data_IF_456107504633
#
_entry.id   IF_456107504633
#
_cell.length_a   1.000
_cell.length_b   1.000
_cell.length_c   1.000
_cell.angle_alpha   90.00
_cell.angle_beta   90.00
_cell.angle_gamma   90.00
#
_symmetry.space_group_name_H-M   'P 1'
#
loop_
_entity.id
_entity.type
_entity.pdbx_description
1 polymer ?
#
# COMPACT_ATOMS: atom_id res chain seq x y z
N UNK A 1 28.77 28.84 33.14
CA UNK A 1 29.94 29.33 31.79
C UNK A 1 31.14 28.42 31.37
N UNK A 2 30.55 27.73 30.35
CA UNK A 2 32.11 27.09 29.76
C UNK A 2 32.01 27.08 28.70
N UNK A 3 32.50 28.05 28.40
CA UNK A 3 32.84 28.71 26.64
C UNK A 3 34.32 27.84 26.75
N UNK A 4 34.36 27.52 25.12
CA UNK A 4 36.06 26.88 24.68
C UNK A 4 36.20 25.47 24.55
N UNK A 5 36.23 25.16 23.47
CA UNK A 5 37.11 24.34 22.72
C UNK A 5 36.36 23.57 21.32
N UNK A 6 36.35 24.23 20.02
CA UNK A 6 36.40 23.80 19.11
C UNK A 6 36.56 24.95 17.88
N UNK A 7 37.85 25.03 17.91
CA UNK A 7 38.72 25.93 16.23
C UNK A 7 40.00 24.89 16.61
N UNK A 8 39.65 24.13 15.26
CA UNK A 8 40.90 23.48 14.66
C UNK A 8 40.43 22.24 13.40
N UNK A 9 40.78 22.55 12.52
CA UNK A 9 40.94 21.59 11.28
C UNK A 9 40.46 21.89 9.94
N UNK A 10 40.73 23.61 9.36
CA UNK A 10 40.62 23.56 8.04
C UNK A 10 41.79 23.70 7.06
N UNK A 11 42.08 23.44 5.96
CA UNK A 11 43.45 23.72 5.32
C UNK A 11 44.78 23.04 5.20
N UNK A 12 45.00 21.75 4.53
CA UNK A 12 46.11 22.03 4.21
C UNK A 12 45.74 20.98 2.48
N UNK A 13 45.58 21.27 1.72
CA UNK A 13 46.66 21.53 0.85
C UNK A 13 47.00 20.28 -0.19
N UNK A 14 46.62 20.06 -1.35
CA UNK A 14 47.13 20.82 -2.60
C UNK A 14 48.27 20.31 -3.02
N UNK A 15 48.59 19.59 -3.51
CA UNK A 15 49.53 19.12 -4.48
C UNK A 15 50.30 17.88 -4.89
N UNK A 16 49.89 17.40 -6.42
CA UNK A 16 50.32 16.38 -6.91
C UNK A 16 49.68 16.06 -7.94
N UNK A 17 50.15 16.94 -8.81
CA UNK A 17 50.02 17.40 -10.59
C UNK A 17 50.98 15.97 -11.12
N UNK A 18 50.78 15.03 -12.16
CA UNK A 18 51.64 14.65 -12.86
C UNK A 18 52.40 13.09 -12.58
N UNK A 19 51.58 12.33 -13.21
CA UNK A 19 52.28 11.02 -13.33
C UNK A 19 51.41 10.64 -14.63
N UNK A 20 52.11 10.22 -16.22
CA UNK A 20 51.62 9.47 -16.74
C UNK A 20 50.81 7.74 -16.83
N UNK A 21 50.31 7.12 -16.60
CA UNK A 21 49.66 6.17 -17.26
C UNK A 21 48.68 6.05 -18.51
N UNK A 22 49.57 5.95 -19.56
CA UNK A 22 48.31 5.54 -21.24
C UNK A 22 48.06 4.19 -20.58
N UNK A 23 46.55 3.91 -20.64
CA UNK A 23 45.93 2.35 -20.76
C UNK A 23 44.98 2.55 -21.52
N UNK A 24 45.68 2.10 -22.97
CA UNK A 24 44.31 1.65 -24.12
C UNK A 24 43.01 0.89 -23.04
N UNK A 25 41.93 1.38 -23.52
CA UNK A 25 40.62 0.73 -22.63
C UNK A 25 40.42 -0.22 -24.25
N UNK A 26 40.51 -1.37 -23.68
CA UNK A 26 39.70 -2.71 -24.10
C UNK A 26 38.60 -2.24 -23.74
N UNK A 27 37.37 -1.92 -24.44
CA UNK A 27 35.93 -2.70 -24.71
C UNK A 27 35.62 -3.59 -23.87
N UNK A 28 35.71 -3.94 -22.84
CA UNK A 28 34.82 -5.26 -22.34
C UNK A 28 33.70 -5.43 -22.19
N UNK A 29 33.49 -5.71 -23.60
CA UNK A 29 32.32 -5.95 -24.05
C UNK A 29 31.22 -6.99 -22.61
N UNK A 30 30.38 -5.82 -22.45
CA UNK A 30 29.48 -6.70 -21.38
C UNK A 30 29.28 -7.49 -21.71
N UNK A 31 29.20 -8.47 -20.72
CA UNK A 31 28.91 -10.48 -21.15
C UNK A 31 27.41 -10.22 -21.80
N UNK A 32 27.30 -10.57 -23.24
CA UNK A 32 26.02 -10.78 -23.66
C UNK A 32 24.96 -11.32 -22.86
N UNK A 33 23.98 -11.02 -22.16
CA UNK A 33 23.24 -11.77 -21.43
C UNK A 33 22.25 -12.90 -22.74
N UNK A 34 22.40 -14.50 -22.35
CA UNK A 34 21.93 -15.23 -22.92
C UNK A 34 21.00 -14.74 -24.15
N UNK A 35 20.50 -14.58 -24.87
CA UNK A 35 19.37 -14.27 -25.40
C UNK A 35 18.51 -14.89 -25.56
N UNK A 36 17.53 -15.23 -25.14
CA UNK A 36 16.51 -16.54 -25.05
C UNK A 36 16.65 -17.65 -26.06
N UNK A 37 17.38 -19.14 -25.57
CA UNK A 37 17.47 -19.80 -26.79
C UNK A 37 15.70 -20.23 -27.36
N UNK A 38 16.09 -19.66 -28.74
CA UNK A 38 14.42 -19.47 -29.93
C UNK A 38 13.68 -20.94 -28.93
N UNK A 39 13.00 -21.16 -28.66
CA UNK A 39 12.34 -22.16 -28.45
C UNK A 39 11.93 -23.14 -27.03
N UNK A 40 12.39 -22.05 -25.96
CA UNK A 40 12.25 -22.21 -24.72
C UNK A 40 10.64 -22.22 -24.44
N UNK A 41 10.08 -23.30 -24.28
CA UNK A 41 8.89 -24.01 -23.59
C UNK A 41 8.81 -23.12 -22.33
N UNK A 42 7.81 -22.38 -22.04
CA UNK A 42 7.61 -21.92 -20.44
C UNK A 42 6.46 -22.61 -19.96
N UNK A 43 6.74 -22.93 -18.80
CA UNK A 43 5.49 -23.29 -18.30
C UNK A 43 4.85 -23.07 -16.98
N UNK A 44 3.61 -22.34 -15.99
CA UNK A 44 2.81 -22.15 -15.61
C UNK A 44 3.03 -23.16 -14.32
N UNK A 45 3.13 -22.99 -13.15
CA UNK A 45 3.79 -23.81 -12.15
C UNK A 45 3.20 -23.13 -10.53
N UNK A 46 2.48 -23.55 -9.64
CA UNK A 46 2.40 -23.10 -8.54
C UNK A 46 3.32 -23.70 -7.54
N UNK A 47 3.91 -22.67 -6.57
CA UNK A 47 4.85 -23.08 -6.11
C UNK A 47 4.99 -24.16 -5.03
N UNK A 48 4.07 -25.21 -4.16
CA UNK A 48 4.18 -25.85 -3.49
C UNK A 48 3.96 -27.38 -4.76
N UNK A 49 3.24 -27.13 -5.08
CA UNK A 49 3.12 -28.33 -6.77
C UNK A 49 4.44 -28.78 -7.36
N UNK A 50 5.60 -27.34 -7.93
CA UNK A 50 7.00 -27.35 -8.00
C UNK A 50 7.56 -27.83 -7.71
N UNK A 51 7.76 -27.46 -5.98
CA UNK A 51 8.72 -28.24 -5.14
C UNK A 51 8.18 -29.44 -4.70
N UNK A 52 7.07 -30.20 -4.33
CA UNK A 52 6.99 -31.20 -4.22
C UNK A 52 6.95 -32.55 -6.19
N UNK A 53 7.09 -31.55 -7.27
CA UNK A 53 7.28 -32.60 -8.28
C UNK A 53 9.05 -32.20 -8.40
N UNK A 54 10.23 -31.58 -7.40
CA UNK A 54 11.47 -31.29 -7.64
C UNK A 54 11.70 -30.24 -8.33
N UNK A 55 10.87 -29.54 -9.30
CA UNK A 55 10.68 -28.74 -10.70
C UNK A 55 11.85 -27.61 -10.19
N UNK A 56 11.52 -27.20 -8.55
CA UNK A 56 12.30 -25.99 -7.95
C UNK A 56 12.93 -26.32 -6.82
N UNK A 57 14.01 -26.22 -6.16
CA UNK A 57 14.60 -25.66 -4.96
C UNK A 57 14.29 -24.33 -4.63
N UNK A 58 13.69 -24.63 -3.39
CA UNK A 58 13.31 -23.50 -2.44
C UNK A 58 13.92 -23.58 -0.99
N UNK A 59 14.82 -21.84 -0.54
CA UNK A 59 15.15 -21.80 0.19
C UNK A 59 14.07 -20.39 0.68
N UNK A 60 13.76 -20.67 2.37
CA UNK A 60 12.80 -19.70 2.74
C UNK A 60 13.87 -19.07 4.02
N UNK A 61 14.14 -18.21 4.34
CA UNK A 61 14.97 -17.20 5.32
C UNK A 61 14.24 -16.12 6.04
N UNK A 62 14.33 -15.67 7.39
CA UNK A 62 14.18 -14.75 8.16
C UNK A 62 14.72 -13.72 6.85
N UNK A 63 13.99 -12.58 7.55
CA UNK A 63 14.66 -11.34 7.17
C UNK A 63 13.93 -9.89 7.93
N UNK A 64 14.06 -10.09 9.12
CA UNK A 64 13.40 -9.15 10.14
C UNK A 64 11.79 -9.38 10.46
N UNK A 65 11.07 -8.37 10.70
CA UNK A 65 9.43 -8.80 11.77
C UNK A 65 8.37 -8.71 10.28
N UNK A 66 9.15 -8.01 9.08
CA UNK A 66 8.00 -7.72 8.03
C UNK A 66 8.42 -8.50 6.92
N UNK A 67 9.65 -9.09 6.58
CA UNK A 67 9.82 -9.95 5.55
C UNK A 67 10.33 -11.15 5.63
N UNK A 68 10.34 -11.55 4.83
CA UNK A 68 11.38 -13.00 4.07
C UNK A 68 11.83 -13.16 3.05
N UNK A 69 13.04 -13.42 3.33
CA UNK A 69 13.64 -13.72 1.68
C UNK A 69 13.46 -15.40 1.02
N UNK A 70 13.03 -15.13 -0.10
CA UNK A 70 13.07 -16.35 -0.83
C UNK A 70 14.06 -16.68 -1.98
N UNK A 71 14.54 -17.95 -2.09
CA UNK A 71 15.70 -18.23 -3.16
C UNK A 71 14.70 -19.51 -3.68
N UNK A 72 14.53 -19.27 -5.46
CA UNK A 72 13.96 -19.90 -6.16
C UNK A 72 14.74 -20.24 -6.73
N UNK A 73 15.37 -21.68 -7.02
CA UNK A 73 16.30 -22.17 -7.84
C UNK A 73 15.54 -23.12 -9.22
N UNK A 74 15.61 -22.52 -10.27
CA UNK A 74 14.75 -23.66 -11.17
C UNK A 74 15.33 -24.93 -11.35
N UNK A 75 15.37 -26.20 -11.34
CA UNK A 75 15.87 -27.54 -11.24
C UNK A 75 15.59 -28.03 -12.47
N UNK A 76 14.21 -27.69 -13.54
CA UNK A 76 13.79 -28.07 -14.26
C UNK A 76 14.31 -27.92 -16.00
N UNK A 77 14.39 -28.23 -16.82
CA UNK A 77 14.66 -28.40 -17.99
C UNK A 77 13.95 -27.14 -18.62
N UNK A 78 12.95 -26.71 -18.01
CA UNK A 78 11.54 -25.64 -18.97
C UNK A 78 12.41 -24.44 -18.20
N UNK A 79 11.44 -23.49 -18.63
CA UNK A 79 11.56 -21.92 -18.20
C UNK A 79 10.05 -21.89 -17.27
N UNK A 80 10.34 -21.79 -16.16
CA UNK A 80 9.20 -21.70 -15.19
C UNK A 80 8.43 -20.41 -15.13
N UNK A 81 7.09 -20.16 -14.90
CA UNK A 81 6.61 -18.81 -14.54
C UNK A 81 5.91 -19.55 -13.23
N UNK A 82 6.40 -19.48 -11.80
CA UNK A 82 6.11 -19.93 -10.66
C UNK A 82 4.56 -19.13 -9.68
N UNK A 83 3.75 -19.40 -9.60
CA UNK A 83 3.03 -18.69 -9.32
C UNK A 83 2.54 -18.46 -7.60
N UNK A 84 3.24 -17.76 -6.86
CA UNK A 84 2.76 -17.61 -5.27
C UNK A 84 1.03 -17.69 -4.86
N UNK A 85 0.60 -18.60 -4.57
CA UNK A 85 -0.85 -18.44 -4.11
C UNK A 85 -1.15 -17.76 -2.82
N UNK A 86 -2.19 -17.14 -2.78
CA UNK A 86 -2.22 -16.18 -1.28
C UNK A 86 -2.79 -17.45 -0.39
N UNK A 87 -2.36 -16.86 0.97
CA UNK A 87 -2.33 -18.01 1.76
C UNK A 87 -1.12 -18.89 2.10
N UNK A 88 0.23 -18.57 2.00
CA UNK A 88 1.61 -19.52 2.01
C UNK A 88 1.36 -18.82 3.76
N UNK A 89 2.39 -19.96 4.27
CA UNK A 89 2.90 -19.51 5.60
C UNK A 89 4.56 -20.03 5.06
N UNK A 90 5.37 -19.95 5.79
CA UNK A 90 6.62 -20.00 6.12
C UNK A 90 6.74 -19.98 7.60
N UNK A 91 6.61 -21.53 8.03
CA UNK A 91 6.83 -22.04 9.37
C UNK A 91 8.29 -22.76 9.65
N UNK A 92 8.83 -22.45 11.28
CA UNK A 92 10.24 -22.95 11.40
C UNK A 92 9.78 -24.31 11.86
N UNK A 93 10.86 -25.46 11.22
CA UNK A 93 10.80 -26.80 11.09
C UNK A 93 10.96 -27.11 12.57
N UNK A 94 9.95 -27.75 13.32
CA UNK A 94 10.21 -28.05 14.66
C UNK A 94 11.69 -29.07 15.33
N UNK A 95 12.13 -27.91 15.95
CA UNK A 95 13.89 -28.27 16.60
C UNK A 95 14.87 -27.83 16.10
N UNK A 96 14.56 -26.06 15.03
CA UNK A 96 15.59 -25.69 14.82
C UNK A 96 16.64 -25.31 16.24
N UNK A 97 17.91 -26.05 16.53
CA UNK A 97 18.69 -26.42 17.96
C UNK A 97 18.94 -24.90 18.64
N UNK A 98 18.44 -23.84 18.85
CA UNK A 98 18.93 -23.28 19.77
C UNK A 98 17.97 -22.30 20.74
N UNK A 99 16.41 -23.07 21.40
CA UNK A 99 15.90 -22.56 22.38
C UNK A 99 15.01 -21.59 21.84
N UNK A 100 14.86 -21.40 20.59
CA UNK A 100 13.59 -20.25 20.04
C UNK A 100 12.59 -21.13 19.66
N UNK A 101 11.48 -21.00 20.06
CA UNK A 101 10.07 -21.96 20.39
C UNK A 101 9.68 -21.71 18.44
N UNK A 102 8.12 -22.43 18.33
CA UNK A 102 7.81 -22.38 17.03
C UNK A 102 7.80 -21.40 16.70
N UNK A 103 8.21 -20.69 15.39
CA UNK A 103 8.36 -19.20 14.41
C UNK A 103 7.51 -19.55 13.42
N UNK A 104 6.27 -18.57 12.73
CA UNK A 104 5.53 -18.86 11.73
C UNK A 104 5.01 -17.65 11.31
N UNK A 105 5.74 -17.37 9.99
CA UNK A 105 4.92 -15.79 8.97
C UNK A 105 3.87 -16.25 8.22
N UNK A 106 2.89 -15.24 7.79
CA UNK A 106 2.30 -15.37 6.92
C UNK A 106 2.44 -14.10 5.82
N UNK A 107 2.53 -15.09 4.86
CA UNK A 107 3.04 -14.42 3.53
C UNK A 107 2.43 -13.26 2.76
N UNK A 108 2.63 -12.19 2.46
CA UNK A 108 2.26 -11.58 1.35
C UNK A 108 2.43 -11.35 -0.32
N UNK A 109 2.01 -11.26 -1.03
CA UNK A 109 2.77 -11.35 -2.48
C UNK A 109 3.97 -10.49 -2.68
N UNK A 110 4.45 -11.08 -3.63
CA UNK A 110 5.93 -10.01 -4.01
C UNK A 110 5.52 -8.62 -4.62
N UNK A 111 6.18 -7.61 -3.84
CA UNK A 111 5.35 -6.16 -3.90
C UNK A 111 7.12 -5.54 -4.32
N UNK A 112 7.54 -4.58 -4.77
CA UNK A 112 8.69 -3.87 -4.60
C UNK A 112 8.76 -3.05 -3.79
N UNK A 113 7.56 -2.98 -2.74
CA UNK A 113 7.41 -1.47 -2.04
C UNK A 113 7.09 -2.24 -0.58
N UNK A 114 8.00 -1.16 0.32
CA UNK A 114 7.80 -1.58 1.43
C UNK A 114 6.97 -0.90 2.26
N UNK A 115 6.64 -1.75 3.53
CA UNK A 115 5.10 -1.20 4.47
C UNK A 115 3.74 -1.86 3.72
N UNK A 116 3.72 -2.66 2.63
CA UNK A 116 2.27 -3.05 1.99
C UNK A 116 2.40 -4.65 2.11
N UNK A 117 1.15 -5.47 2.86
CA UNK A 117 1.32 -6.42 2.89
C UNK A 117 -0.14 -6.95 1.32
N UNK A 118 0.20 -7.85 0.37
CA UNK A 118 -1.14 -8.21 -0.58
C UNK A 118 -1.19 -7.66 -1.77
N UNK A 119 -2.19 -8.17 -2.31
CA UNK A 119 -2.02 -7.62 -4.02
C UNK A 119 -2.85 -6.60 -4.27
N UNK A 120 -3.49 -5.74 -3.10
CA UNK A 120 -4.39 -4.50 -3.17
C UNK A 120 -5.06 -4.68 -4.75
N UNK A 121 -5.96 -5.93 -4.77
CA UNK A 121 -7.26 -5.94 -5.49
C UNK A 121 -8.20 -5.07 -5.57
N UNK A 122 -8.43 -4.13 -5.88
CA UNK A 122 -9.74 -3.06 -6.03
C UNK A 122 -11.32 -3.82 -6.11
N UNK A 123 -11.72 -3.63 -5.22
CA UNK A 123 -13.31 -4.08 -5.03
C UNK A 123 -13.52 -2.57 -6.41
N UNK A 124 -14.88 -3.73 -7.30
CA UNK A 124 -15.29 -2.94 -8.59
C UNK A 124 -14.53 -2.75 -9.36
N UNK A 125 -14.48 -3.99 -10.10
CA UNK A 125 -14.37 -3.40 -11.85
C UNK A 125 -15.88 -2.88 -12.56
N UNK A 126 -16.36 -2.37 -12.03
CA UNK A 126 -17.86 -1.51 -12.40
C UNK A 126 -17.81 -0.39 -13.54
N UNK A 127 -18.28 -1.06 -14.50
CA UNK A 127 -18.22 -0.08 -16.20
C UNK A 127 -19.07 1.44 -15.86
N UNK A 128 -19.36 1.73 -14.65
CA UNK A 128 -20.33 3.05 -14.74
C UNK A 128 -19.20 4.28 -14.03
N UNK A 129 -17.87 4.45 -13.92
CA UNK A 129 -18.04 5.80 -13.51
C UNK A 129 -16.55 5.94 -14.54
N UNK A 130 -16.59 7.29 -14.73
CA UNK A 130 -15.65 7.55 -15.93
C UNK A 130 -13.95 7.38 -16.17
N UNK A 131 -13.57 6.14 -16.20
CA UNK A 131 -12.29 5.47 -16.55
C UNK A 131 -11.73 5.88 -17.42
N UNK A 132 -10.84 6.55 -18.20
CA UNK A 132 -9.87 6.93 -19.01
C UNK A 132 -8.78 6.22 -19.32
N UNK A 133 -8.51 4.95 -18.48
CA UNK A 133 -7.41 3.99 -19.20
C UNK A 133 -8.18 2.44 -18.52
N UNK A 134 -8.43 1.39 -19.51
CA UNK A 134 -8.57 0.17 -19.20
C UNK A 134 -7.88 -0.47 -18.32
N UNK A 135 -8.10 -1.10 -17.49
CA UNK A 135 -7.06 -2.19 -16.35
C UNK A 135 -6.79 -3.21 -17.84
N UNK A 136 -6.01 -3.15 -17.70
CA UNK A 136 -5.05 -4.16 -18.95
C UNK A 136 -5.30 -5.83 -17.65
N UNK A 137 -5.64 -6.81 -18.43
CA UNK A 137 -5.16 -7.96 -18.12
C UNK A 137 -4.17 -8.58 -16.96
N UNK A 138 -2.98 -7.13 -16.62
CA UNK A 138 -1.47 -7.28 -15.60
C UNK A 138 -1.73 -7.49 -14.52
N UNK A 139 -2.92 -7.41 -13.84
CA UNK A 139 -3.30 -8.04 -12.79
C UNK A 139 -2.96 -9.47 -11.77
N UNK A 140 -2.66 -10.23 -12.90
CA UNK A 140 -2.33 -11.54 -12.78
C UNK A 140 -0.99 -11.23 -12.44
N UNK A 141 -0.31 -10.43 -12.78
CA UNK A 141 1.56 -10.76 -13.22
C UNK A 141 2.26 -10.76 -11.10
N UNK A 142 1.85 -9.74 -10.61
CA UNK A 142 2.24 -9.53 -9.68
C UNK A 142 2.79 -10.55 -8.25
N UNK A 143 2.20 -12.05 -8.66
CA UNK A 143 2.32 -13.28 -7.86
C UNK A 143 2.79 -14.26 -8.67
N UNK A 144 3.29 -13.83 -10.20
CA UNK A 144 4.25 -14.73 -11.04
C UNK A 144 5.77 -14.36 -11.23
N UNK A 145 6.64 -15.34 -10.66
CA UNK A 145 8.38 -15.02 -10.72
C UNK A 145 8.26 -16.44 -11.60
N UNK A 146 9.01 -15.38 -12.92
CA UNK A 146 10.02 -15.98 -14.09
C UNK A 146 10.96 -16.58 -13.55
N UNK A 147 11.82 -17.81 -13.48
CA UNK A 147 13.10 -18.86 -12.70
C UNK A 147 13.40 -19.34 -14.42
N UNK A 148 14.27 -18.51 -14.79
CA UNK A 148 15.15 -19.20 -15.84
C UNK A 148 15.83 -20.59 -15.45
N UNK A 149 15.89 -21.37 -16.45
CA UNK A 149 16.50 -22.83 -16.47
C UNK A 149 17.68 -22.61 -16.02
N UNK A 150 17.87 -23.60 -14.66
CA UNK A 150 19.19 -23.19 -14.05
C UNK A 150 19.51 -22.66 -12.80
N UNK A 151 18.77 -21.16 -12.90
CA UNK A 151 19.19 -19.78 -12.50
C UNK A 151 18.57 -20.16 -11.30
N UNK A 152 18.93 -19.25 -10.29
CA UNK A 152 17.79 -19.11 -8.83
C UNK A 152 17.83 -17.38 -8.68
N UNK A 153 16.39 -17.11 -8.50
CA UNK A 153 15.88 -15.81 -8.17
C UNK A 153 15.54 -15.53 -7.02
N UNK A 154 16.38 -14.58 -6.09
CA UNK A 154 16.43 -13.73 -4.61
C UNK A 154 15.21 -12.97 -5.04
N UNK A 155 13.86 -13.15 -3.84
CA UNK A 155 12.97 -12.25 -3.67
C UNK A 155 12.95 -12.23 -2.34
N UNK A 156 12.10 -10.77 -1.71
CA UNK A 156 11.72 -10.47 -0.49
C UNK A 156 10.20 -10.10 0.04
N UNK A 157 9.73 -11.04 -0.12
CA UNK A 157 8.40 -10.93 0.60
C UNK A 157 8.12 -10.81 1.55
N UNK A 158 7.14 -9.66 1.98
CA UNK A 158 5.96 -8.97 2.84
C UNK A 158 5.65 -10.32 3.56
N UNK A 159 5.87 -10.19 4.29
CA UNK A 159 5.86 -11.07 6.07
C UNK A 159 4.99 -10.72 7.33
N UNK A 160 4.16 -11.54 7.84
CA UNK A 160 3.25 -10.94 9.29
C UNK A 160 3.47 -11.87 10.18
N UNK A 161 4.00 -11.74 10.92
CA UNK A 161 3.74 -12.84 12.48
C UNK A 161 2.95 -13.78 12.65
N UNK A 162 2.87 -14.64 12.84
CA UNK A 162 1.71 -15.19 13.49
C UNK A 162 1.60 -16.21 15.03
N UNK A 163 2.64 -15.94 15.52
CA UNK A 163 2.98 -15.45 17.11
C UNK A 163 3.50 -14.56 17.34
N UNK A 164 2.59 -13.94 18.68
CA UNK A 164 2.71 -12.88 19.62
C UNK A 164 3.72 -13.14 20.47
N UNK A 165 4.81 -12.46 20.46
CA UNK A 165 5.78 -12.32 21.47
C UNK A 165 6.90 -13.39 21.77
N UNK A 166 6.94 -13.82 20.02
CA UNK A 166 8.40 -14.44 19.55
C UNK A 166 9.17 -13.39 18.95
N UNK A 167 10.33 -13.80 18.99
CA UNK A 167 11.46 -12.76 18.73
C UNK A 167 11.33 -12.67 17.05
N UNK A 168 11.66 -11.32 17.09
CA UNK A 168 12.37 -11.10 15.38
C UNK A 168 12.80 -11.88 14.56
N UNK A 169 12.43 -12.76 13.49
CA UNK A 169 13.43 -13.77 12.65
C UNK A 169 14.32 -13.11 12.00
N UNK A 170 15.33 -13.42 11.81
CA UNK A 170 17.09 -13.63 11.48
C UNK A 170 17.38 -14.62 10.02
N UNK A 171 18.49 -14.11 9.36
CA UNK A 171 18.78 -14.60 8.44
C UNK A 171 19.29 -16.16 8.06
N UNK A 172 19.52 -16.13 9.93
CA UNK A 172 20.16 -17.65 10.32
C UNK A 172 18.45 -18.53 10.18
N UNK A 173 17.20 -17.91 10.25
CA UNK A 173 16.23 -18.79 10.54
C UNK A 173 15.48 -19.45 9.51
N UNK A 174 15.44 -19.97 9.48
CA UNK A 174 14.82 -21.33 8.37
C UNK A 174 13.50 -21.87 8.48
N UNK A 175 12.92 -21.36 6.98
CA UNK A 175 11.67 -22.13 7.31
C UNK A 175 11.43 -22.84 6.01
N UNK A 176 10.01 -23.61 6.41
CA UNK A 176 9.30 -24.55 5.54
C UNK A 176 8.21 -23.80 5.13
N UNK A 177 7.95 -23.71 3.51
CA UNK A 177 6.98 -23.11 2.94
C UNK A 177 6.15 -23.86 3.39
N UNK A 178 4.76 -23.71 3.35
CA UNK A 178 3.35 -24.56 3.60
C UNK A 178 2.47 -23.60 2.84
N UNK A 179 1.06 -24.37 2.97
CA UNK A 179 -0.43 -23.52 2.87
C UNK A 179 -0.75 -23.61 3.75
N UNK A 180 -1.71 -22.36 4.40
CA UNK A 180 -2.01 -22.18 5.23
C UNK A 180 -3.12 -22.97 6.35
N UNK A 181 -3.92 -23.72 4.99
CA UNK A 181 -4.59 -25.42 5.09
C UNK A 181 -4.17 -26.23 6.24
N UNK A 182 -2.43 -26.43 5.81
CA UNK A 182 -1.38 -27.31 5.73
C UNK A 182 -0.96 -26.91 7.52
N UNK A 183 -0.39 -25.93 7.67
CA UNK A 183 -0.70 -24.46 8.82
C UNK A 183 -1.25 -24.97 10.09
N UNK A 184 -2.49 -25.14 9.90
CA UNK A 184 -4.15 -24.57 10.72
C UNK A 184 -5.27 -25.19 10.62
N UNK A 185 -5.71 -25.27 11.52
CA UNK A 185 -7.12 -26.43 11.31
C UNK A 185 -8.40 -24.59 11.20
N UNK A 186 -7.88 -23.60 11.79
CA UNK A 186 -8.70 -22.65 12.30
C UNK A 186 -9.56 -22.07 10.93
N UNK A 187 -10.23 -22.10 10.55
CA UNK A 187 -10.77 -21.36 8.84
C UNK A 187 -10.71 -19.85 9.40
N UNK A 188 -10.53 -19.17 10.36
CA UNK A 188 -10.32 -17.74 10.54
C UNK A 188 -9.61 -17.10 9.89
N UNK A 189 -8.43 -17.83 10.88
CA UNK A 189 -6.84 -17.69 10.44
C UNK A 189 -6.20 -17.55 8.84
N UNK A 190 -7.38 -18.58 8.15
CA UNK A 190 -6.79 -19.08 6.29
C UNK A 190 -7.63 -17.95 6.14
N UNK A 191 -9.13 -18.02 6.12
CA UNK A 191 -9.83 -16.91 5.68
C UNK A 191 -9.20 -15.57 5.53
N UNK A 192 -8.77 -14.85 6.89
CA UNK A 192 -7.89 -13.90 7.34
C UNK A 192 -6.15 -13.60 6.34
N UNK A 193 -5.63 -14.72 6.77
CA UNK A 193 -4.53 -14.70 5.53
C UNK A 193 -4.53 -14.22 4.28
N UNK A 194 -5.61 -15.45 3.39
CA UNK A 194 -5.72 -15.48 2.37
C UNK A 194 -6.54 -14.03 1.64
N UNK A 195 -7.29 -13.32 2.51
CA UNK A 195 -7.68 -12.16 2.36
C UNK A 195 -6.57 -11.03 2.37
N UNK A 196 -6.14 -11.04 3.53
CA UNK A 196 -4.91 -9.93 3.56
C UNK A 196 -4.06 -9.88 2.32
N UNK A 197 -3.79 -11.36 2.09
CA UNK A 197 -2.81 -10.82 0.60
C UNK A 197 -3.55 -10.93 -0.28
N UNK A 198 -4.29 -11.10 -0.58
CA UNK A 198 -5.07 -10.61 -1.82
C UNK A 198 -6.05 -9.50 -1.94
N UNK A 199 -6.20 -8.93 -1.01
CA UNK A 199 -6.72 -7.98 -0.91
C UNK A 199 -6.11 -6.28 -0.54
N UNK A 200 -4.60 -6.23 -0.50
CA UNK A 200 -3.98 -5.74 0.20
C UNK A 200 -3.66 -4.80 1.10
N UNK A 201 -2.81 -4.67 2.65
CA UNK A 201 -3.21 -3.46 3.32
C UNK A 201 -1.78 -2.95 3.61
N UNK A 202 -2.50 -2.12 4.92
CA UNK A 202 -0.66 -1.53 5.32
C UNK A 202 -0.76 -2.77 6.29
N UNK A 203 1.40 -2.93 6.68
CA UNK A 203 1.96 -3.72 7.30
C UNK A 203 1.52 -4.07 8.93
N UNK A 204 1.37 -2.74 9.26
CA UNK A 204 1.08 -2.60 10.97
C UNK A 204 -0.47 -3.32 11.07
N UNK A 205 -1.76 -3.13 9.83
CA UNK A 205 -3.03 -3.35 9.84
C UNK A 205 -2.98 -4.94 9.94
N UNK A 206 -2.09 -5.33 8.40
CA UNK A 206 -1.93 -6.89 8.58
C UNK A 206 -1.25 -7.71 9.69
N UNK A 207 -0.48 -7.61 10.34
CA UNK A 207 0.47 -7.89 12.01
C UNK A 207 -0.79 -7.71 12.44
N UNK A 208 -1.26 -6.42 13.34
CA UNK A 208 -2.77 -6.06 14.20
C UNK A 208 -3.97 -7.55 13.80
N UNK A 209 -4.37 -7.40 12.53
CA UNK A 209 -5.29 -8.60 12.40
C UNK A 209 -5.10 -9.63 12.55
N UNK A 210 -3.29 -9.91 11.89
CA UNK A 210 -3.00 -11.83 12.47
C UNK A 210 -2.98 -12.15 13.74
N UNK A 211 -2.10 -11.18 14.73
CA UNK A 211 -2.14 -11.68 15.81
C UNK A 211 -3.51 -11.72 16.80
N UNK A 212 -4.85 -10.86 16.56
CA UNK A 212 -6.02 -10.85 16.85
C UNK A 212 -6.49 -12.48 16.99
N UNK A 213 -6.29 -12.80 15.14
CA UNK A 213 -6.83 -13.90 14.68
C UNK A 213 -6.49 -15.44 15.28
N UNK A 214 -4.59 -15.48 15.44
CA UNK A 214 -4.16 -16.06 15.57
C UNK A 214 -3.92 -16.35 16.99
N UNK A 215 -3.74 -15.66 17.86
CA UNK A 215 -3.03 -15.89 19.26
C UNK A 215 -4.46 -15.15 20.17
N UNK A 216 -5.46 -14.56 19.48
CA UNK A 216 -6.25 -13.60 20.64
C UNK A 216 -6.28 -12.70 21.04
N UNK A 217 -4.88 -12.22 20.63
CA UNK A 217 -4.77 -11.01 21.52
C UNK A 217 -5.44 -9.80 21.55
N UNK A 218 -5.97 -9.10 22.53
CA UNK A 218 -6.27 -8.10 22.56
C UNK A 218 -6.10 -6.87 22.11
N UNK A 219 -6.88 -6.04 20.96
CA UNK A 219 -6.28 -5.01 20.31
C UNK A 219 -5.95 -3.28 21.55
N UNK A 220 -6.86 -3.75 22.54
CA UNK A 220 -5.70 -2.77 23.58
C UNK A 220 -4.63 -3.27 24.49
N UNK A 221 -4.24 -4.71 24.18
CA UNK A 221 -2.52 -4.64 24.57
C UNK A 221 -2.12 -5.05 23.42
N UNK A 222 -2.18 -4.85 21.87
CA UNK A 222 -1.40 -4.19 20.91
C UNK A 222 -0.85 -2.47 21.03
N UNK A 223 -2.19 -1.86 21.39
CA UNK A 223 -1.70 -0.72 21.72
C UNK A 223 -1.08 -0.24 22.49
N UNK A 224 -0.78 -1.11 23.64
CA UNK A 224 0.16 -0.73 24.59
C UNK A 224 1.35 -1.03 24.91
N UNK A 225 1.60 -2.64 24.23
CA UNK A 225 2.57 -2.89 23.69
C UNK A 225 3.45 -2.94 22.98
N UNK A 226 2.80 -2.82 21.77
CA UNK A 226 2.90 -2.54 19.89
C UNK A 226 2.78 -1.36 19.45
N UNK A 227 3.28 -0.11 20.56
CA UNK A 227 2.59 1.58 19.95
C UNK A 227 3.97 2.15 18.89
N UNK A 228 5.00 0.74 18.81
CA UNK A 228 5.98 1.28 18.09
C UNK A 228 5.81 0.79 16.85
N UNK A 229 5.61 -0.07 16.79
CA UNK A 229 5.04 -1.06 15.16
C UNK A 229 3.37 -0.73 14.97
N UNK A 230 2.28 -0.30 15.37
CA UNK A 230 1.33 -0.46 15.27
C UNK A 230 0.67 0.79 16.12
N UNK A 231 0.16 1.50 15.12
CA UNK A 231 -0.41 2.78 15.85
C UNK A 231 -2.12 2.18 15.63
N UNK A 232 -2.84 3.39 16.73
CA UNK A 232 -4.19 3.31 17.04
C UNK A 232 -5.16 3.32 15.86
N UNK A 233 -4.40 4.08 14.68
CA UNK A 233 -5.51 3.84 13.15
C UNK A 233 -4.96 2.47 12.88
N UNK A 234 -4.04 2.05 12.70
CA UNK A 234 -4.21 0.52 11.78
C UNK A 234 -4.63 -0.61 13.03
N UNK A 235 -4.82 -0.73 14.20
CA UNK A 235 -5.55 -1.28 15.40
C UNK A 235 -6.93 -1.29 14.71
N UNK A 236 -7.44 0.14 14.56
CA UNK A 236 -8.73 0.18 14.23
C UNK A 236 -9.49 0.14 12.90
N UNK A 237 -8.20 -0.29 11.94
CA UNK A 237 -8.72 -1.17 10.99
C UNK A 237 -8.79 -2.39 11.05
N UNK A 238 -7.52 -2.63 11.51
CA UNK A 238 -7.88 -4.41 12.07
C UNK A 238 -9.07 -4.58 11.85
N UNK A 239 -9.04 -4.17 13.53
CA UNK A 239 -10.72 -4.28 14.33
C UNK A 239 -11.79 -4.75 13.43
N UNK A 240 -12.08 -3.80 12.23
CA UNK A 240 -12.90 -3.83 11.31
C UNK A 240 -12.82 -5.11 10.53
N UNK A 241 -11.28 -5.54 10.16
CA UNK A 241 -10.88 -6.63 9.36
C UNK A 241 -11.42 -7.47 9.81
N UNK A 242 -11.35 -7.85 11.40
CA UNK A 242 -11.45 -9.03 12.06
C UNK A 242 -12.92 -9.17 11.92
N UNK A 243 -13.84 -8.21 12.19
CA UNK A 243 -15.18 -8.00 12.50
C UNK A 243 -16.01 -8.55 10.75
N UNK A 244 -15.28 -8.18 9.44
CA UNK A 244 -15.76 -8.96 8.44
C UNK A 244 -14.83 -10.28 8.46
N UNK A 245 -14.08 -10.66 9.11
CA UNK A 245 -13.87 -12.21 9.00
C UNK A 245 -14.61 -12.71 9.78
N UNK A 246 -14.75 -12.95 10.57
CA UNK A 246 -16.07 -13.38 11.61
C UNK A 246 -17.77 -13.19 11.02
N UNK A 247 -18.15 -12.11 10.36
CA UNK A 247 -19.10 -11.65 9.58
C UNK A 247 -19.49 -12.43 8.11
N UNK A 248 -18.33 -12.62 7.79
CA UNK A 248 -17.82 -13.64 6.25
C UNK A 248 -18.35 -15.33 6.79
N UNK A 249 -19.29 -15.90 5.75
CA UNK A 249 -19.84 -17.22 5.94
C UNK A 249 -18.79 -18.47 5.68
N UNK A 250 -18.87 -19.40 5.02
CA UNK A 250 -17.99 -20.35 4.49
C UNK A 250 -17.01 -19.60 3.40
N UNK A 251 -16.91 -18.57 2.95
CA UNK A 251 -16.07 -18.42 1.44
C UNK A 251 -14.60 -17.92 2.49
N UNK A 252 -13.48 -18.52 2.00
CA UNK A 252 -11.98 -18.54 1.86
C UNK A 252 -11.83 -17.01 1.90
N UNK A 253 -12.52 -15.95 1.32
CA UNK A 253 -12.17 -14.83 1.11
C UNK A 253 -13.08 -13.79 1.62
N UNK A 254 -12.99 -12.93 2.62
CA UNK A 254 -13.77 -11.96 3.02
C UNK A 254 -14.82 -10.82 1.70
N UNK A 255 -16.04 -10.34 1.59
CA UNK A 255 -16.56 -9.31 0.72
C UNK A 255 -15.87 -8.27 0.70
N UNK A 256 -15.12 -7.95 -0.33
CA UNK A 256 -14.17 -6.49 -0.31
C UNK A 256 -15.15 -5.11 0.03
N UNK A 257 -16.55 -5.58 -0.19
CA UNK A 257 -17.65 -4.29 -0.03
C UNK A 257 -17.61 -4.40 1.14
N UNK A 258 -17.73 -4.89 2.13
CA UNK A 258 -17.72 -4.82 3.69
C UNK A 258 -16.48 -4.02 4.33
N UNK A 259 -15.52 -3.95 3.07
CA UNK A 259 -14.27 -3.18 3.81
C UNK A 259 -14.78 -1.19 3.31
N UNK A 260 -15.21 -1.09 2.36
CA UNK A 260 -15.02 -0.05 1.76
C UNK A 260 -16.53 0.65 1.79
N UNK A 261 -17.30 0.56 2.58
CA UNK A 261 -18.82 0.87 2.88
C UNK A 261 -18.65 1.44 4.03
N UNK A 262 -19.72 2.27 4.17
CA UNK A 262 -20.08 3.22 4.66
C UNK A 262 -18.78 4.06 5.78
N UNK A 263 -17.49 4.41 4.49
CA UNK A 263 -16.19 4.83 4.86
C UNK A 263 -16.31 6.55 4.78
N UNK A 264 -16.71 7.39 3.79
CA UNK A 264 -16.94 8.26 3.45
C UNK A 264 -18.09 9.09 3.36
N UNK A 265 -18.15 9.63 4.04
CA UNK A 265 -19.54 10.53 4.16
C UNK A 265 -19.60 12.14 3.54
N UNK A 266 -20.22 12.57 2.77
CA UNK A 266 -20.30 13.83 2.03
C UNK A 266 -21.57 14.82 2.54
N UNK A 267 -21.42 15.83 2.93
CA UNK A 267 -22.26 16.94 2.49
C UNK A 267 -22.03 18.54 2.08
N UNK A 268 -22.61 18.48 1.04
CA UNK A 268 -22.25 19.74 0.37
C UNK A 268 -23.42 20.73 0.31
N UNK A 269 -22.94 22.43 1.32
CA UNK A 269 -23.61 23.61 1.41
C UNK A 269 -23.27 24.48 0.54
N UNK A 270 -23.93 25.60 0.29
CA UNK A 270 -23.40 26.84 -0.37
C UNK A 270 -23.71 28.22 0.19
N UNK A 271 -23.03 29.22 0.21
CA UNK A 271 -23.38 29.84 0.79
C UNK A 271 -24.10 30.76 -0.15
N UNK A 272 -25.59 31.63 0.54
CA UNK A 272 -26.19 32.21 -0.02
C UNK A 272 -27.53 31.92 -1.45
N UNK A 273 -26.78 32.57 -2.38
CA UNK A 273 -27.44 32.07 -3.86
C UNK A 273 -26.74 30.80 -4.45
N UNK A 274 -25.61 30.36 -3.72
CA UNK A 274 -25.11 29.04 -3.80
C UNK A 274 -25.75 27.73 -2.91
N UNK A 275 -26.66 28.33 -2.31
CA UNK A 275 -27.57 26.89 -1.58
C UNK A 275 -28.39 25.59 -2.84
N UNK A 276 -29.00 26.20 -3.50
CA UNK A 276 -29.75 25.87 -4.75
C UNK A 276 -28.73 24.56 -5.32
N UNK A 277 -27.77 25.13 -6.04
CA UNK A 277 -26.80 24.13 -6.97
C UNK A 277 -25.87 23.67 -5.81
N UNK A 278 -25.67 23.76 -4.53
CA UNK A 278 -25.14 23.02 -3.77
C UNK A 278 -26.13 21.62 -3.62
N UNK A 279 -26.98 22.05 -3.41
CA UNK A 279 -28.12 20.42 -2.98
C UNK A 279 -28.72 19.76 -4.83
N UNK A 280 -28.33 20.78 -5.96
CA UNK A 280 -28.46 19.66 -6.85
C UNK A 280 -26.94 19.14 -7.52
N UNK A 281 -25.44 19.59 -6.87
CA UNK A 281 -24.41 18.97 -6.71
C UNK A 281 -24.50 17.52 -5.44
N UNK A 282 -25.02 18.24 -4.30
CA UNK A 282 -25.08 16.74 -3.53
C UNK A 282 -25.40 15.45 -3.86
N UNK A 283 -27.01 15.62 -4.45
CA UNK A 283 -27.60 14.29 -5.13
C UNK A 283 -26.88 13.88 -6.53
N UNK A 284 -26.19 14.99 -7.10
CA UNK A 284 -25.53 13.98 -8.17
C UNK A 284 -24.06 13.87 -8.06
N UNK A 285 -23.77 13.32 -6.51
CA UNK A 285 -22.57 12.96 -6.11
C UNK A 285 -23.34 11.54 -5.44
N UNK A 286 -24.40 10.94 -5.29
CA UNK A 286 -24.69 9.95 -4.90
C UNK A 286 -24.49 8.43 -6.12
N UNK A 287 -23.45 7.85 -5.38
CA UNK A 287 -23.25 6.28 -5.88
C UNK A 287 -21.99 7.12 -6.62
N UNK A 288 -21.19 7.84 -6.39
CA UNK A 288 -19.92 8.34 -6.78
C UNK A 288 -18.82 7.58 -6.14
N UNK A 289 -17.53 7.76 -6.15
CA UNK A 289 -16.48 7.69 -5.58
C UNK A 289 -15.53 8.35 -5.65
N UNK A 290 -15.09 8.66 -4.03
CA UNK A 290 -14.28 9.88 -3.65
C UNK A 290 -12.67 8.48 -3.06
N UNK A 291 -11.57 8.88 -3.61
CA UNK A 291 -10.40 8.81 -3.25
C UNK A 291 -11.03 7.25 -3.00
N UNK A 292 -11.26 6.27 -4.13
CA UNK A 292 -11.50 5.09 -4.46
C UNK A 292 -12.58 4.47 -3.50
N UNK A 293 -13.13 5.00 -2.73
CA UNK A 293 -14.33 4.51 -1.68
C UNK A 293 -15.63 4.91 -2.00
N UNK A 294 -16.73 4.14 -2.07
CA UNK A 294 -18.13 4.71 -2.38
C UNK A 294 -18.21 6.03 -1.24
N UNK A 295 -18.89 6.70 -2.00
CA UNK A 295 -19.74 7.86 -1.38
C UNK A 295 -21.23 7.81 -0.34
N UNK A 296 -21.13 8.38 0.46
CA UNK A 296 -22.55 8.51 1.34
C UNK A 296 -22.77 9.63 1.29
N UNK A 297 -23.58 10.08 0.74
CA UNK A 297 -24.24 11.41 1.01
C UNK A 297 -25.19 12.05 2.03
N UNK A 298 -24.81 12.59 2.88
CA UNK A 298 -25.62 12.79 4.10
C UNK A 298 -26.44 14.26 3.84
N UNK A 299 -27.97 13.82 4.42
CA UNK A 299 -28.74 15.67 4.73
C UNK A 299 -28.11 16.75 5.35
N UNK A 300 -28.61 17.30 5.36
CA UNK A 300 -28.38 18.69 6.07
C UNK A 300 -28.58 18.96 6.86
N UNK A 301 -29.44 18.23 7.76
CA UNK A 301 -29.82 18.14 9.54
C UNK A 301 -29.29 17.05 10.36
N UNK A 302 -28.35 16.25 10.25
CA UNK A 302 -27.97 15.20 10.98
C UNK A 302 -26.74 15.03 10.32
N UNK A 303 -25.81 14.20 11.64
CA UNK A 303 -24.34 14.23 11.32
C UNK A 303 -24.45 12.69 11.12
N UNK A 304 -23.81 11.99 10.26
CA UNK A 304 -23.98 10.77 9.90
C UNK A 304 -22.88 9.93 11.38
N UNK A 305 -23.73 8.59 11.43
CA UNK A 305 -23.32 7.78 12.59
C UNK A 305 -21.83 7.12 12.19
N UNK A 306 -20.70 6.62 12.50
CA UNK A 306 -20.06 5.72 11.76
C UNK A 306 -19.64 4.94 12.95
N UNK A 307 -19.70 3.69 13.31
CA UNK A 307 -19.33 2.97 14.41
C UNK A 307 -17.96 2.58 14.13
N UNK A 308 -17.41 2.80 12.60
CA UNK A 308 -16.01 2.12 12.39
C UNK A 308 -15.14 3.69 12.02
N UNK A 309 -13.59 3.12 11.65
CA UNK A 309 -13.12 4.40 11.06
C UNK A 309 -13.63 5.05 9.55
N UNK A 310 -13.59 6.16 9.61
CA UNK A 310 -14.82 6.63 8.45
C UNK A 310 -14.16 8.33 8.04
N UNK A 311 -14.42 8.57 7.15
CA UNK A 311 -14.31 10.28 7.00
C UNK A 311 -15.65 11.20 6.95
N UNK A 312 -15.37 12.19 7.40
CA UNK A 312 -16.73 13.05 6.90
C UNK A 312 -16.25 14.53 6.68
N UNK A 313 -16.69 14.45 5.24
CA UNK A 313 -16.63 16.02 4.32
C UNK A 313 -17.41 16.77 4.36
N UNK A 314 -17.16 17.92 4.90
CA UNK A 314 -18.35 18.91 4.87
C UNK A 314 -17.57 19.57 4.24
N UNK A 315 -18.61 20.31 3.15
CA UNK A 315 -18.02 20.55 1.62
C UNK A 315 -19.04 22.23 1.70
N UNK A 316 -18.47 23.19 1.50
CA UNK A 316 -18.86 24.81 1.20
C UNK A 316 -18.45 25.33 0.24
N UNK A 317 -19.62 25.66 -0.94
CA UNK A 317 -19.22 26.34 -1.81
C UNK A 317 -19.60 27.80 -1.56
N UNK A 318 -18.24 28.59 -1.99
CA UNK A 318 -17.86 29.74 -1.12
C UNK A 318 -18.41 31.08 -2.54
N UNK A 319 -18.14 30.70 -3.39
CA UNK A 319 -17.61 31.35 -4.88
C UNK A 319 -18.33 30.71 -5.91
N UNK A 320 -18.78 31.49 -6.99
CA UNK A 320 -19.11 30.97 -8.42
C UNK A 320 -18.65 32.23 -9.25
N UNK A 321 -17.27 32.07 -10.32
CA UNK A 321 -17.77 33.26 -10.57
C UNK A 321 -17.49 32.69 -12.62
N UNK A 322 -17.50 33.66 -14.06
CA UNK A 322 -17.20 33.34 -15.16
C UNK A 322 -16.48 32.38 -14.82
N UNK A 323 -16.31 31.16 -15.22
CA UNK A 323 -15.03 29.49 -15.70
C UNK A 323 -14.53 29.17 -14.46
N UNK A 324 -14.96 29.92 -13.05
CA UNK A 324 -14.91 29.34 -11.62
C UNK A 324 -15.19 28.99 -10.30
N UNK A 325 -15.53 27.72 -10.05
CA UNK A 325 -16.13 27.42 -8.74
C UNK A 325 -15.27 27.34 -7.84
N UNK A 326 -15.19 27.83 -6.23
CA UNK A 326 -14.31 27.64 -5.08
C UNK A 326 -15.26 26.94 -4.49
N UNK A 327 -15.03 26.16 -3.22
CA UNK A 327 -15.55 25.87 -1.85
C UNK A 327 -14.15 25.68 -1.04
N UNK A 328 -14.41 25.29 0.05
CA UNK A 328 -13.94 24.92 1.51
C UNK A 328 -14.39 23.73 1.61
N UNK A 329 -13.44 22.44 2.00
CA UNK A 329 -13.69 20.94 2.87
C UNK A 329 -13.22 21.29 4.15
N UNK A 330 -14.28 21.27 5.07
CA UNK A 330 -13.81 20.20 6.51
C UNK A 330 -13.83 19.22 6.54
N UNK A 331 -12.62 18.50 6.77
CA UNK A 331 -12.76 17.39 7.26
C UNK A 331 -12.67 16.50 8.64
N UNK A 332 -13.09 15.93 9.16
CA UNK A 332 -13.55 15.22 10.27
C UNK A 332 -13.13 13.75 10.06
N UNK A 333 -12.78 13.18 10.89
CA UNK A 333 -12.46 11.50 11.10
C UNK A 333 -13.67 11.10 12.33
N UNK A 334 -13.87 9.83 12.07
CA UNK A 334 -14.85 8.82 12.99
C UNK A 334 -13.98 8.74 14.10
N UNK A 335 -14.48 8.64 15.59
CA UNK A 335 -13.69 8.66 16.45
C UNK A 335 -14.20 7.87 17.61
N UNK A 336 -14.45 6.63 18.05
CA UNK A 336 -15.49 5.78 19.20
C UNK A 336 -15.23 6.39 20.21
N UNK A 337 -14.69 7.44 20.74
CA UNK A 337 -14.64 7.90 22.02
C UNK A 337 -15.37 9.33 21.89
N UNK A 338 -15.41 10.06 20.84
CA UNK A 338 -15.42 11.42 20.70
C UNK A 338 -16.21 11.57 19.54
N UNK A 339 -17.05 10.88 18.81
CA UNK A 339 -17.56 11.05 17.59
C UNK A 339 -16.88 11.57 16.97
N UNK A 340 -17.26 12.44 15.57
CA UNK A 340 -16.65 13.09 14.76
C UNK A 340 -15.06 14.77 15.14
N UNK A 341 -14.08 13.81 14.90
CA UNK A 341 -13.02 14.64 15.09
C UNK A 341 -12.22 15.76 14.44
N UNK A 342 -12.10 16.77 14.06
CA UNK A 342 -11.58 17.76 13.24
C UNK A 342 -10.28 16.56 12.73
N UNK A 343 -9.84 16.64 11.43
CA UNK A 343 -8.71 16.42 10.96
C UNK A 343 -8.05 17.30 10.18
N UNK A 344 -8.98 18.07 9.79
CA UNK A 344 -8.23 19.67 9.08
C UNK A 344 -9.27 20.09 7.77
N UNK A 345 -8.29 21.18 7.33
CA UNK A 345 -9.24 21.96 6.21
C UNK A 345 -8.86 21.66 4.89
N UNK A 346 -9.34 21.92 3.68
CA UNK A 346 -8.80 22.15 2.37
C UNK A 346 -9.82 23.10 2.02
N UNK A 347 -9.29 23.42 0.08
CA UNK A 347 -9.89 24.09 -0.60
C UNK A 347 -9.92 23.83 -1.74
N UNK A 348 -10.68 24.06 -2.74
CA UNK A 348 -10.64 23.38 -4.00
C UNK A 348 -11.20 24.70 -5.37
N UNK A 349 -10.40 24.76 -5.96
CA UNK A 349 -11.00 25.58 -7.75
C UNK A 349 -10.95 24.62 -8.68
N UNK A 350 -12.51 25.02 -9.34
CA UNK A 350 -12.76 24.27 -10.43
C UNK A 350 -13.37 25.33 -11.65
N UNK A 351 -12.81 24.86 -12.58
CA UNK A 351 -12.43 25.38 -13.99
C UNK A 351 -14.15 25.95 -14.60
N UNK A 352 -14.88 25.44 -13.63
CA UNK A 352 -15.97 25.50 -14.26
C UNK A 352 -17.43 26.49 -13.62
N UNK A 353 -18.38 27.22 -13.59
CA UNK A 353 -19.22 27.80 -13.38
C UNK A 353 -19.91 26.63 -12.55
N UNK A 354 -20.67 27.55 -11.38
CA UNK A 354 -21.36 26.38 -10.49
C UNK A 354 -22.42 25.63 -11.15
N UNK A 355 -23.32 26.45 -12.04
CA UNK A 355 -24.31 25.77 -13.02
C UNK A 355 -23.75 25.13 -14.22
N UNK A 356 -22.69 25.11 -14.35
CA UNK A 356 -22.28 23.70 -15.22
C UNK A 356 -21.34 22.95 -14.81
N UNK A 357 -20.83 22.99 -13.25
CA UNK A 357 -20.24 22.10 -12.34
C UNK A 357 -20.87 20.80 -12.24
N UNK A 358 -20.76 19.49 -12.57
CA UNK A 358 -21.51 18.18 -11.83
C UNK A 358 -21.12 17.38 -11.12
N UNK A 359 -21.85 17.00 -10.75
CA UNK A 359 -20.94 15.70 -9.69
C UNK A 359 -20.03 14.75 -10.11
N UNK A 360 -19.43 14.59 -11.37
CA UNK A 360 -17.87 14.08 -11.22
C UNK A 360 -16.92 15.34 -11.41
N UNK A 361 -17.08 16.27 -11.60
CA UNK A 361 -16.16 17.33 -11.95
C UNK A 361 -15.65 17.94 -10.42
N UNK A 362 -17.38 17.94 -9.47
CA UNK A 362 -16.54 18.16 -8.19
C UNK A 362 -15.99 17.02 -7.38
N UNK A 363 -16.09 15.91 -7.55
CA UNK A 363 -15.64 14.42 -6.72
C UNK A 363 -14.48 14.77 -7.09
N UNK A 364 -13.57 15.01 -8.54
CA UNK A 364 -12.44 15.08 -8.54
C UNK A 364 -11.62 16.23 -8.41
N UNK A 365 -12.76 17.68 -8.49
CA UNK A 365 -11.84 19.05 -7.45
C UNK A 365 -11.63 18.58 -5.73
N UNK A 366 -12.35 18.33 -4.99
CA UNK A 366 -12.11 17.35 -4.16
C UNK A 366 -11.57 16.71 -3.60
N UNK A 367 -11.48 15.14 -4.64
CA UNK A 367 -9.78 14.55 -4.44
C UNK A 367 -8.84 14.92 -4.67
N UNK A 368 -8.53 15.83 -5.72
CA UNK A 368 -7.37 16.56 -5.65
C UNK A 368 -7.12 17.38 -4.71
N UNK A 369 -7.68 18.13 -4.06
CA UNK A 369 -8.03 18.98 -2.70
C UNK A 369 -7.33 17.97 -1.56
N UNK A 370 -7.88 16.87 -1.39
CA UNK A 370 -7.97 16.06 -0.21
C UNK A 370 -6.39 15.64 -0.85
N UNK A 371 -6.33 14.68 -1.63
CA UNK A 371 -4.56 14.23 -1.93
C UNK A 371 -3.36 15.31 -1.49
N UNK A 372 -3.72 16.22 -2.14
CA UNK A 372 -2.46 17.11 -2.07
C UNK A 372 -2.51 17.98 -0.60
N UNK A 373 -3.55 17.72 0.35
CA UNK A 373 -3.63 18.45 1.80
C UNK A 373 -3.12 17.51 2.42
N UNK A 374 -3.78 16.08 2.61
CA UNK A 374 -3.57 15.33 3.65
C UNK A 374 -2.24 14.05 3.10
N UNK A 375 -1.48 13.84 2.23
CA UNK A 375 -1.09 13.14 1.55
C UNK A 375 0.11 14.13 0.72
N UNK A 376 1.92 14.03 1.44
CA UNK A 376 2.44 15.22 1.08
C UNK A 376 4.23 13.84 0.42
N UNK A 377 4.34 14.55 -0.67
CA UNK A 377 5.53 14.23 -1.29
C UNK A 377 6.59 14.86 -1.18
N UNK A 378 8.30 14.39 -0.56
CA UNK A 378 8.88 14.81 -0.39
C UNK A 378 10.04 14.31 -1.00
N UNK A 379 10.94 14.73 -1.43
CA UNK A 379 12.56 14.03 -1.90
C UNK A 379 13.06 13.92 -0.89
N UNK A 380 13.52 12.37 -0.49
CA UNK A 380 14.20 11.78 0.30
C UNK A 380 15.71 11.30 -0.32
N UNK A 381 16.09 11.36 -1.31
CA UNK A 381 17.61 11.15 -2.16
C UNK A 381 16.93 11.40 -3.72
N UNK A 382 18.44 11.96 -3.98
CA UNK A 382 18.38 12.18 -5.24
C UNK A 382 19.48 11.31 -6.20
N UNK A 383 19.27 10.54 -6.66
CA UNK A 383 20.04 10.04 -7.61
C UNK A 383 20.62 10.47 -9.13
N UNK A 384 21.36 9.75 -9.74
CA UNK A 384 21.78 9.84 -11.27
C UNK A 384 20.45 10.11 -12.08
N UNK A 385 19.67 9.27 -12.46
CA UNK A 385 18.72 8.63 -13.09
C UNK A 385 17.87 9.24 -12.54
N UNK A 386 16.69 8.48 -11.13
CA UNK A 386 15.72 8.44 -10.50
C UNK A 386 15.98 9.15 -8.69
N UNK A 387 14.65 10.15 -8.61
CA UNK A 387 14.69 10.62 -7.67
C UNK A 387 13.64 9.87 -6.77
N UNK A 388 14.27 9.42 -5.54
CA UNK A 388 12.95 8.58 -4.35
C UNK A 388 12.39 9.96 -3.83
N UNK A 389 11.51 9.90 -3.83
CA UNK A 389 10.34 10.23 -2.58
C UNK A 389 10.30 9.60 -1.73
N UNK A 390 9.86 10.54 -0.21
CA UNK A 390 9.15 9.98 0.97
C UNK A 390 7.59 10.52 0.62
N UNK A 391 6.69 9.47 0.75
CA UNK A 391 5.25 9.81 0.39
C UNK A 391 4.56 9.62 1.97
N UNK A 392 3.78 10.57 2.54
CA UNK A 392 3.68 10.65 4.04
C UNK A 392 1.79 10.33 3.96
N UNK A 393 1.69 9.56 4.49
CA UNK A 393 0.27 9.56 4.47
C UNK A 393 -0.48 10.41 5.72
N UNK A 394 -1.21 11.32 6.33
CA UNK A 394 -2.42 11.85 7.18
C UNK A 394 -3.74 11.20 7.18
N UNK A 395 -4.07 10.80 6.40
CA UNK A 395 -5.66 9.71 6.43
C UNK A 395 -5.58 8.88 7.49
N UNK A 396 -7.00 8.56 7.76
CA UNK A 396 -6.84 7.47 8.77
C UNK A 396 -7.10 5.97 8.53
N UNK A 397 -6.95 5.66 7.37
CA UNK A 397 -6.72 4.67 6.06
C UNK A 397 -5.20 4.63 5.45
N UNK A 398 -5.18 3.20 4.78
CA UNK A 398 -4.06 2.71 4.01
C UNK A 398 -4.18 3.62 2.79
N UNK A 399 -3.28 3.76 2.59
CA UNK A 399 -3.09 4.49 1.34
C UNK A 399 -2.88 3.16 0.29
N UNK A 400 -3.73 2.87 -0.95
CA UNK A 400 -3.68 1.51 -1.92
C UNK A 400 -2.77 2.19 -2.91
N UNK A 401 -2.83 3.55 -3.86
CA UNK A 401 -2.49 3.88 -4.86
C UNK A 401 -2.17 5.44 -4.85
N UNK A 402 -1.44 5.59 -5.54
CA UNK A 402 -1.29 7.41 -5.81
C UNK A 402 -0.68 7.21 -7.06
N UNK A 403 -0.96 8.63 -7.57
CA UNK A 403 -0.93 9.34 -8.73
C UNK A 403 -0.12 10.29 -8.51
N UNK A 404 1.51 10.15 -8.99
CA UNK A 404 2.39 11.62 -9.10
C UNK A 404 2.55 12.07 -10.27
N UNK A 405 2.35 13.45 -10.16
CA UNK A 405 3.12 14.44 -11.31
C UNK A 405 4.20 14.69 -11.12
N UNK A 406 5.32 14.16 -12.27
CA UNK A 406 6.54 14.61 -12.15
C UNK A 406 6.70 16.11 -12.74
N UNK A 407 7.28 17.42 -11.85
CA UNK A 407 7.40 18.22 -11.92
C UNK A 407 6.19 19.10 -11.78
N UNK A 408 6.07 20.43 -11.22
CA UNK A 408 4.56 21.17 -10.83
C UNK A 408 4.23 21.65 -12.38
N UNK A 409 4.82 21.60 -13.80
CA UNK A 409 3.88 22.09 -14.62
C UNK A 409 2.56 21.75 -14.71
N UNK A 410 1.66 22.55 -15.78
CA UNK A 410 0.89 22.00 -16.50
C UNK A 410 0.40 20.58 -16.97
N UNK A 411 1.57 19.95 -18.10
CA UNK A 411 1.41 19.62 -18.64
C UNK A 411 3.07 17.92 -18.38
N UNK A 412 2.96 18.11 -16.63
CA UNK A 412 3.79 16.99 -16.80
C UNK A 412 3.32 15.54 -16.18
N UNK A 413 4.19 14.26 -16.64
CA UNK A 413 3.81 13.22 -16.61
C UNK A 413 3.19 12.42 -14.90
N UNK A 414 1.92 11.75 -15.14
CA UNK A 414 1.76 11.84 -14.02
C UNK A 414 2.08 10.11 -14.63
N UNK A 415 2.32 9.40 -13.08
CA UNK A 415 2.98 8.29 -12.88
C UNK A 415 2.51 7.85 -11.83
N UNK A 416 1.64 6.15 -12.12
CA UNK A 416 0.89 5.54 -10.82
C UNK A 416 1.64 4.59 -10.70
N UNK A 417 1.47 5.10 -9.04
CA UNK A 417 2.66 3.79 -7.88
C UNK A 417 1.05 2.89 -7.33
N UNK A 418 0.91 1.63 -7.62
CA UNK A 418 -0.26 1.12 -7.39
C UNK A 418 0.29 -0.06 -5.93
N UNK A 419 -0.46 -1.16 -5.42
CA UNK A 419 -0.41 -1.66 -3.93
C UNK A 419 0.83 -0.83 -2.75
N UNK A 420 0.75 0.45 -2.67
CA UNK A 420 1.66 0.87 -1.67
C UNK A 420 1.95 -0.02 -0.58
N UNK A 421 0.42 0.34 0.10
CA UNK A 421 -0.08 -0.30 1.33
C UNK A 421 1.03 1.08 2.51
N UNK A 422 0.38 2.24 2.25
CA UNK A 422 1.09 3.04 3.20
C UNK A 422 0.14 2.92 4.57
N UNK A 423 0.07 2.90 5.34
CA UNK A 423 -0.53 2.96 6.56
C UNK A 423 -1.00 4.38 7.02
N UNK A 424 -1.68 4.36 7.79
CA UNK A 424 -2.43 5.60 8.30
C UNK A 424 -1.68 6.24 9.19
N UNK A 425 -1.20 7.17 9.33
CA UNK A 425 0.13 8.07 9.79
C UNK A 425 1.49 7.78 9.48
N UNK A 426 1.47 6.68 8.23
CA UNK A 426 3.02 6.52 8.14
C UNK A 426 3.48 7.03 6.75
N UNK A 427 4.76 6.62 6.77
CA UNK A 427 5.39 6.65 5.22
C UNK A 427 6.03 6.16 4.54
N UNK A 428 6.02 5.58 3.10
CA UNK A 428 6.32 4.91 2.62
C UNK A 428 7.75 6.05 1.49
N UNK A 429 8.02 5.05 0.56
CA UNK A 429 8.87 5.40 -0.76
C UNK A 429 8.56 5.06 -1.92
N UNK A 430 8.98 5.81 -3.10
CA UNK A 430 8.77 5.38 -4.72
C UNK A 430 9.74 6.26 -5.13
N UNK A 431 9.73 5.59 -6.46
CA UNK A 431 11.31 6.43 -6.93
C UNK A 431 10.54 6.47 -8.63
N UNK A 432 10.75 8.40 -8.82
CA UNK A 432 10.56 8.69 -10.29
C UNK A 432 11.55 9.23 -11.21
N UNK A 433 11.51 9.37 -12.36
CA UNK A 433 12.48 9.47 -13.24
C UNK A 433 12.69 11.54 -13.54
N UNK A 434 11.92 11.96 -12.31
CA UNK A 434 12.51 13.55 -12.23
C UNK A 434 13.04 14.08 -10.96
N UNK A 435 13.36 15.22 -11.00
CA UNK A 435 13.56 16.26 -10.03
C UNK A 435 12.94 16.21 -8.43
N UNK A 436 11.30 16.14 -8.62
CA UNK A 436 10.66 16.23 -7.48
C UNK A 436 9.02 15.75 -8.45
N UNK A 437 7.98 15.89 -7.34
CA UNK A 437 7.09 15.10 -7.70
C UNK A 437 5.61 15.86 -7.09
N UNK A 438 4.85 15.95 -7.03
CA UNK A 438 3.75 16.68 -6.14
C UNK A 438 2.28 15.22 -6.45
N UNK A 439 1.70 15.02 -5.23
CA UNK A 439 0.30 13.75 -5.48
C UNK A 439 -0.37 14.78 -6.19
N UNK A 440 -1.37 13.92 -7.47
CA UNK A 440 -1.94 14.50 -7.86
C UNK A 440 -3.26 13.77 -7.54
N UNK A 441 -2.98 12.14 -7.41
CA UNK A 441 -4.46 11.55 -7.28
C UNK A 441 -3.88 10.26 -6.05
N UNK A 442 -5.15 9.97 -5.03
CA UNK A 442 -4.72 9.11 -4.31
C UNK A 442 -6.08 7.84 -4.30
N UNK A 443 -6.07 6.78 -3.91
CA UNK A 443 -6.79 5.78 -3.92
C UNK A 443 -6.38 4.83 -2.49
N UNK A 444 -7.93 4.88 -1.80
CA UNK A 444 -8.00 4.14 -0.18
C UNK A 444 -8.59 2.67 -0.36
N UNK A 445 -7.84 1.87 0.59
CA UNK A 445 -8.60 0.68 0.12
C UNK A 445 -9.66 0.13 1.27
N UNK A 446 -10.43 0.97 2.34
CA UNK A 446 -10.95 1.14 3.38
C UNK A 446 -10.32 0.06 4.79
N UNK A 447 -8.80 -0.37 4.79
CA UNK A 447 -8.33 -0.89 5.33
C UNK A 447 -6.84 0.16 5.95
#
# INVERSE_FOLDING_TARGET
MLWRHLCLARAWSAAGLSTCLIFAGSAFAEPEEPSPATGAVTETVRVLDARQAGDIELEVRGQGQDRVRFAIRNTSAKRLNVVLPPGLVAASATGQRGGGGFQSMGLGTPTNQPGGFGQFRGAVASEAGLHSVSATPADLQSSIVTVPVGKTIDLALPAVCLNFGMPTPTSRDRFELMDVNEYTGDPRARKALRSLATLGTSQGVAQAAMWRVCNDVPFELMRAQASKVINAHEVALAARFVDAVDASGESDVIDPSYLAESRLFIRVQGEGELATEAGRLQEALEGLHLMGLPLCVVGDKEDPTAAVPALFLNVTLTSSQAGETRGRVVVNRSSPREGWVPLGKTSFTEGSTVTVLDGPGLARAIDHAMASTFVSVKVARKGATSTTLKVENRLPFTLANVTIKASGSSGAPAEPFRALGIGPARTGQVSIQAASGSIDRIELNGL
#
